data_IF_404359649729
#
_entry.id   IF_404359649729
#
_cell.length_a   1.000
_cell.length_b   1.000
_cell.length_c   1.000
_cell.angle_alpha   90.00
_cell.angle_beta   90.00
_cell.angle_gamma   90.00
#
_symmetry.space_group_name_H-M   'P 1'
#
loop_
_entity.id
_entity.type
_entity.pdbx_description
1 polymer ?
#
# COMPACT_ATOMS: atom_id res chain seq x y z
N UNK A 1 18.99 -17.82 17.29
CA UNK A 1 18.09 -18.26 16.10
C UNK A 1 17.52 -17.35 15.23
N UNK A 2 18.19 -17.34 14.11
CA UNK A 2 17.29 -15.82 13.12
C UNK A 2 15.92 -16.28 12.96
N UNK A 3 14.87 -14.98 13.43
CA UNK A 3 13.93 -14.73 13.34
C UNK A 3 13.69 -13.47 12.29
N UNK A 4 12.34 -13.47 11.92
CA UNK A 4 11.47 -12.51 11.15
C UNK A 4 11.06 -11.60 11.56
N UNK A 5 12.15 -10.19 11.27
CA UNK A 5 11.19 -8.96 11.73
C UNK A 5 10.22 -8.35 10.90
N UNK A 6 10.26 -8.31 9.54
CA UNK A 6 9.30 -7.73 8.61
C UNK A 6 9.91 -7.45 7.18
N UNK A 7 8.51 -7.84 6.74
CA UNK A 7 8.71 -8.43 5.07
C UNK A 7 8.43 -7.24 4.57
N UNK A 8 9.27 -6.68 3.03
CA UNK A 8 9.66 -5.70 2.47
C UNK A 8 8.85 -5.37 1.36
N UNK A 9 7.64 -6.01 1.08
CA UNK A 9 7.30 -6.41 0.29
C UNK A 9 6.18 -4.93 0.25
N UNK A 10 5.66 -4.61 -1.46
CA UNK A 10 5.08 -3.32 -1.29
C UNK A 10 5.29 -2.10 -0.55
N UNK A 11 6.55 -2.08 0.40
CA UNK A 11 7.20 -1.35 1.03
C UNK A 11 8.15 -0.66 -0.02
N UNK A 12 7.63 1.02 0.63
CA UNK A 12 8.58 2.16 -0.44
C UNK A 12 10.54 2.39 -0.06
N UNK A 13 10.81 2.58 -0.70
CA UNK A 13 12.32 2.39 -0.96
C UNK A 13 13.10 3.32 0.16
N UNK A 14 12.21 4.30 0.30
CA UNK A 14 12.70 4.99 1.59
C UNK A 14 12.49 4.62 2.68
N UNK A 15 11.37 3.83 2.93
CA UNK A 15 10.95 3.40 4.28
C UNK A 15 11.70 2.13 4.66
N UNK A 16 12.16 1.55 3.97
CA UNK A 16 13.29 0.36 3.93
C UNK A 16 14.11 0.72 4.24
N UNK A 17 15.22 1.68 3.68
CA UNK A 17 16.29 2.05 4.25
C UNK A 17 16.51 3.76 5.47
N UNK A 18 15.32 3.72 6.06
CA UNK A 18 14.82 4.36 7.39
C UNK A 18 15.02 3.03 8.19
N UNK A 19 14.17 1.72 8.20
CA UNK A 19 14.57 0.52 8.80
C UNK A 19 15.56 0.15 8.78
N UNK A 20 16.48 0.35 7.77
CA UNK A 20 17.81 0.05 7.98
C UNK A 20 18.51 0.74 9.29
N UNK A 21 18.37 1.78 8.77
CA UNK A 21 19.24 3.02 9.53
C UNK A 21 18.53 2.61 10.94
N UNK A 22 17.37 2.33 11.57
CA UNK A 22 17.36 2.24 13.15
C UNK A 22 18.01 0.63 13.07
N UNK A 23 18.27 -0.27 12.38
CA UNK A 23 18.74 -1.06 13.21
C UNK A 23 20.11 -0.73 12.92
N UNK A 24 20.74 -0.67 12.00
CA UNK A 24 22.01 0.23 12.59
C UNK A 24 22.63 0.84 13.55
N UNK A 25 21.68 2.42 13.86
CA UNK A 25 21.61 3.19 14.98
C UNK A 25 21.91 2.21 16.24
N UNK A 26 20.74 1.05 16.19
CA UNK A 26 20.96 0.30 17.64
C UNK A 26 21.69 -0.81 17.91
N UNK A 27 22.35 -0.82 17.02
CA UNK A 27 23.65 -2.36 16.70
C UNK A 27 22.69 -3.50 16.61
N UNK A 28 21.51 -3.72 16.16
CA UNK A 28 21.13 -4.92 15.83
C UNK A 28 21.56 -5.60 14.37
N UNK A 29 21.53 -6.60 14.84
CA UNK A 29 22.60 -7.36 13.43
C UNK A 29 21.46 -8.02 13.35
N UNK A 30 21.54 -7.73 11.54
CA UNK A 30 20.48 -8.27 10.54
C UNK A 30 21.13 -8.73 9.40
N UNK A 31 20.20 -9.50 8.26
CA UNK A 31 20.58 -10.03 7.01
C UNK A 31 19.05 -10.09 6.52
N UNK A 32 18.84 -9.57 5.15
CA UNK A 32 18.30 -9.39 4.13
C UNK A 32 18.58 -10.43 3.11
N UNK A 33 16.59 -11.39 2.78
CA UNK A 33 16.43 -11.71 1.80
C UNK A 33 16.34 -11.14 0.69
N UNK A 34 16.48 -11.36 -0.54
CA UNK A 34 16.76 -10.33 -1.90
C UNK A 34 15.41 -11.57 -2.69
N UNK A 35 14.37 -10.00 -2.71
CA UNK A 35 13.64 -10.44 -3.90
C UNK A 35 13.95 -11.70 -4.86
N UNK A 36 13.37 -12.57 -5.42
CA UNK A 36 13.89 -13.83 -6.62
C UNK A 36 13.58 -13.01 -7.62
N UNK A 37 14.34 -13.59 -8.80
CA UNK A 37 14.45 -13.05 -10.29
C UNK A 37 12.33 -13.35 -10.69
N UNK A 38 11.55 -13.90 -10.11
CA UNK A 38 10.47 -13.68 -10.56
C UNK A 38 9.31 -13.51 -9.39
N UNK A 39 10.40 -12.40 -8.54
CA UNK A 39 9.23 -11.67 -8.04
C UNK A 39 8.47 -12.67 -6.99
N UNK A 40 8.36 -13.41 -7.10
CA UNK A 40 7.41 -14.73 -6.13
C UNK A 40 7.89 -14.85 -4.85
N UNK A 41 8.83 -14.55 -4.21
CA UNK A 41 9.97 -14.42 -2.73
C UNK A 41 9.76 -13.05 -2.44
N UNK A 42 8.99 -12.63 -1.05
CA UNK A 42 8.56 -11.32 -0.65
C UNK A 42 10.28 -11.31 0.10
N UNK A 43 10.86 -9.93 -0.28
CA UNK A 43 12.13 -9.42 0.35
C UNK A 43 12.12 -9.20 2.08
N UNK A 44 12.57 -9.69 2.54
CA UNK A 44 12.71 -9.99 4.11
C UNK A 44 13.65 -9.76 4.90
N UNK A 45 14.01 -8.71 6.09
CA UNK A 45 14.90 -8.16 6.94
C UNK A 45 14.40 -9.59 8.28
N UNK A 46 15.20 -10.01 8.10
CA UNK A 46 15.73 -11.05 9.28
C UNK A 46 16.90 -10.83 10.53
N UNK A 47 16.46 -10.98 11.79
CA UNK A 47 17.67 -10.72 13.11
C UNK A 47 18.34 -11.99 12.91
N UNK A 48 19.70 -12.01 13.45
CA UNK A 48 20.29 -13.00 13.91
C UNK A 48 20.10 -13.43 15.19
N UNK A 49 19.51 -12.62 16.14
CA UNK A 49 19.44 -13.28 17.52
C UNK A 49 17.47 -12.87 17.71
N UNK A 50 17.81 -13.95 18.80
CA UNK A 50 16.10 -13.69 18.86
C UNK A 50 15.81 -12.56 20.05
N UNK A 51 16.79 -12.73 20.83
CA UNK A 51 16.51 -11.25 22.04
C UNK A 51 16.83 -10.17 21.61
N UNK A 52 17.28 -9.36 19.97
CA UNK A 52 17.21 -8.74 19.75
C UNK A 52 15.73 -8.14 19.00
N UNK A 53 14.66 -9.06 19.38
CA UNK A 53 13.37 -9.02 18.50
C UNK A 53 12.58 -8.17 18.85
N UNK A 54 12.80 -8.23 20.51
CA UNK A 54 11.10 -7.49 21.42
C UNK A 54 12.07 -6.25 21.31
N UNK A 55 13.13 -6.16 21.16
CA UNK A 55 13.97 -4.07 21.13
C UNK A 55 13.10 -3.85 19.81
N UNK A 56 14.06 -4.87 18.70
CA UNK A 56 13.70 -4.29 17.07
C UNK A 56 12.14 -3.87 17.21
N UNK A 57 11.33 -4.90 17.55
CA UNK A 57 9.82 -4.25 17.33
C UNK A 57 9.29 -3.36 18.17
N UNK A 58 9.86 -3.27 19.21
CA UNK A 58 9.23 -1.91 19.60
C UNK A 58 9.77 -0.73 19.30
N UNK A 59 11.20 -0.90 18.61
CA UNK A 59 11.59 0.75 18.06
C UNK A 59 11.17 0.61 16.37
N UNK A 60 10.97 -0.17 16.23
CA UNK A 60 9.63 -0.28 14.69
C UNK A 60 8.46 -0.06 14.86
N UNK A 61 8.25 -0.24 15.72
CA UNK A 61 6.54 0.43 16.41
C UNK A 61 6.38 1.86 16.44
N UNK A 62 7.89 2.51 17.69
CA UNK A 62 7.70 3.81 18.27
C UNK A 62 8.21 4.42 16.83
N UNK A 63 8.66 4.20 15.54
CA UNK A 63 9.03 4.84 14.62
C UNK A 63 7.80 5.16 13.44
N UNK A 64 6.95 3.42 13.70
CA UNK A 64 5.39 3.82 12.74
C UNK A 64 4.85 4.47 13.10
N UNK A 65 4.79 4.56 14.71
CA UNK A 65 4.03 5.64 15.13
C UNK A 65 4.28 6.99 14.97
N UNK A 66 5.28 7.25 14.74
CA UNK A 66 6.21 9.00 14.75
C UNK A 66 5.75 9.51 13.32
N UNK A 67 6.01 8.02 12.17
CA UNK A 67 5.60 8.09 10.89
C UNK A 67 4.12 8.79 10.68
N UNK A 68 3.07 7.89 11.45
CA UNK A 68 1.99 7.89 10.80
C UNK A 68 1.28 9.65 11.41
N UNK A 69 1.77 10.43 12.70
CA UNK A 69 1.92 11.23 13.70
C UNK A 69 2.17 12.79 11.98
N UNK A 70 3.48 12.64 11.19
CA UNK A 70 3.79 13.55 10.41
C UNK A 70 3.16 13.50 9.38
N UNK A 71 2.31 11.86 8.82
CA UNK A 71 1.92 12.09 7.56
C UNK A 71 0.47 12.77 8.03
N UNK A 72 0.02 12.46 9.20
CA UNK A 72 -1.13 12.78 9.55
C UNK A 72 -1.16 14.61 9.37
N UNK A 73 -0.17 15.12 10.34
CA UNK A 73 0.08 16.98 10.44
C UNK A 73 0.73 17.43 9.06
N UNK A 74 1.05 16.88 7.62
CA UNK A 74 1.41 16.90 6.74
C UNK A 74 -0.20 16.98 6.01
N UNK A 75 -1.14 16.17 6.21
CA UNK A 75 -2.31 15.71 5.48
C UNK A 75 -3.21 17.05 5.99
N UNK A 76 -3.16 18.13 7.39
CA UNK A 76 -3.60 18.41 8.13
C UNK A 76 -3.28 20.12 7.35
N UNK A 77 -2.07 20.75 7.14
CA UNK A 77 -1.24 21.26 6.67
C UNK A 77 -1.90 21.43 5.25
N UNK A 78 -2.06 20.32 4.62
CA UNK A 78 -2.08 20.61 3.03
C UNK A 78 -3.41 20.77 2.72
N UNK A 79 -4.83 20.43 4.05
CA UNK A 79 -6.07 20.74 4.07
C UNK A 79 -6.30 22.00 4.55
N UNK A 80 -5.25 22.91 5.20
CA UNK A 80 -5.51 24.25 5.26
C UNK A 80 -4.92 25.08 4.51
N UNK A 81 -4.57 24.52 3.72
CA UNK A 81 -3.61 25.34 2.00
C UNK A 81 -4.83 24.67 1.37
N UNK A 82 -6.16 24.48 1.35
CA UNK A 82 -7.65 24.50 0.62
C UNK A 82 -6.76 23.14 -1.14
N UNK A 83 -5.39 22.60 -0.80
CA UNK A 83 -5.43 21.28 -2.02
C UNK A 83 -5.73 20.22 -1.45
N UNK A 84 -6.89 20.09 -1.20
CA UNK A 84 -7.29 19.08 -0.91
C UNK A 84 -7.55 18.19 -2.17
N UNK A 85 -6.32 17.90 -3.25
CA UNK A 85 -6.58 16.90 -4.55
C UNK A 85 -7.91 15.98 -4.58
N UNK A 86 -9.46 16.00 -3.88
CA UNK A 86 -9.61 14.99 -3.30
C UNK A 86 -10.78 14.14 -3.90
N UNK A 87 -10.11 13.57 -5.10
CA UNK A 87 -10.98 12.83 -6.01
C UNK A 87 -11.79 13.72 -7.31
N UNK A 88 -12.55 14.83 -6.48
CA UNK A 88 -13.40 15.69 -6.73
C UNK A 88 -12.99 17.02 -8.00
N UNK A 89 -11.52 17.12 -7.94
CA UNK A 89 -11.06 18.19 -8.83
C UNK A 89 -10.76 17.15 -10.36
N UNK A 90 -9.89 16.05 -9.90
CA UNK A 90 -9.66 15.01 -10.41
C UNK A 90 -10.94 14.62 -11.56
N UNK A 91 -12.24 15.02 -10.77
CA UNK A 91 -13.75 14.62 -11.64
C UNK A 91 -13.58 16.10 -12.29
N UNK A 92 -13.49 17.22 -12.12
CA UNK A 92 -13.79 18.43 -12.74
C UNK A 92 -12.50 18.78 -13.96
N UNK A 93 -11.43 18.20 -13.69
CA UNK A 93 -10.27 18.30 -14.32
C UNK A 93 -10.49 17.41 -16.10
N UNK A 94 -11.26 16.24 -15.79
CA UNK A 94 -11.36 15.03 -16.92
C UNK A 94 -12.57 14.78 -17.03
N UNK A 95 -13.54 15.33 -17.01
CA UNK A 95 -15.09 14.99 -16.62
C UNK A 95 -15.49 13.95 -17.79
N UNK A 96 -14.97 14.15 -19.08
CA UNK A 96 -15.19 13.82 -20.31
C UNK A 96 -14.58 11.62 -20.06
N UNK A 97 -13.78 12.02 -19.51
CA UNK A 97 -12.82 10.40 -19.29
C UNK A 97 -13.94 9.82 -18.10
N UNK A 98 -14.40 10.65 -17.09
CA UNK A 98 -15.28 9.89 -16.26
C UNK A 98 -16.41 9.58 -16.75
N UNK A 99 -16.97 9.93 -17.48
CA UNK A 99 -17.93 10.12 -18.56
C UNK A 99 -17.94 8.20 -19.06
N UNK A 100 -17.05 8.61 -19.82
CA UNK A 100 -16.70 7.83 -21.08
C UNK A 100 -15.88 6.16 -20.37
N UNK A 101 -15.56 6.38 -18.86
CA UNK A 101 -15.60 5.03 -18.31
C UNK A 101 -17.28 4.62 -17.97
N UNK A 102 -17.74 5.14 -17.19
CA UNK A 102 -19.40 5.15 -16.85
C UNK A 102 -19.91 4.56 -17.95
N UNK A 103 -19.59 5.27 -19.37
CA UNK A 103 -20.77 4.75 -20.18
C UNK A 103 -20.32 3.36 -20.83
N UNK A 104 -18.62 3.18 -20.82
CA UNK A 104 -18.61 1.94 -21.21
C UNK A 104 -18.59 0.98 -20.10
N UNK A 105 -18.66 1.06 -18.81
CA UNK A 105 -19.09 0.39 -17.59
C UNK A 105 -20.77 -0.14 -18.05
N UNK A 106 -21.26 0.76 -17.78
CA UNK A 106 -22.68 0.65 -18.35
C UNK A 106 -22.59 0.00 -19.48
N UNK A 107 -22.33 -0.14 -20.71
CA UNK A 107 -22.72 -0.73 -21.94
C UNK A 107 -21.87 -2.54 -21.66
N UNK A 108 -20.94 -2.60 -20.81
CA UNK A 108 -20.54 -4.15 -20.46
C UNK A 108 -21.58 -4.56 -19.76
N UNK A 109 -21.91 -3.81 -18.75
CA UNK A 109 -23.01 -4.74 -17.65
C UNK A 109 -24.35 -5.15 -18.90
N UNK A 110 -24.64 -3.93 -19.34
CA UNK A 110 -25.98 -4.00 -20.31
C UNK A 110 -26.00 -5.18 -20.83
N UNK A 111 -24.45 -5.34 -22.03
CA UNK A 111 -24.27 -6.50 -22.84
C UNK A 111 -24.69 -7.54 -21.96
N UNK A 112 -23.75 -7.98 -21.23
CA UNK A 112 -23.47 -8.81 -19.79
C UNK A 112 -25.19 -9.36 -19.48
N UNK A 113 -25.87 -8.45 -18.49
CA UNK A 113 -27.54 -8.76 -18.42
C UNK A 113 -27.98 -8.92 -19.68
N UNK A 114 -28.52 -8.45 -20.25
CA UNK A 114 -29.32 -8.39 -21.06
C UNK A 114 -29.58 -10.02 -22.25
N UNK A 115 -28.43 -10.80 -22.17
CA UNK A 115 -28.87 -12.49 -22.61
C UNK A 115 -29.36 -12.94 -21.88
N UNK A 116 -29.07 -12.53 -20.86
CA UNK A 116 -29.83 -13.80 -19.06
C UNK A 116 -31.13 -13.21 -19.12
N UNK A 117 -31.70 -12.06 -19.26
CA UNK A 117 -33.32 -11.60 -19.48
C UNK A 117 -33.65 -12.30 -20.30
N UNK A 118 -33.35 -11.82 -22.01
CA UNK A 118 -34.02 -12.31 -22.56
C UNK A 118 -34.54 -13.93 -22.59
N UNK A 119 -33.49 -14.41 -22.43
CA UNK A 119 -33.39 -16.34 -22.25
C UNK A 119 -34.83 -16.43 -20.81
N UNK A 120 -34.57 -15.37 -19.84
CA UNK A 120 -35.84 -15.76 -18.83
C UNK A 120 -37.10 -15.25 -18.83
N UNK A 121 -37.25 -14.90 -20.48
CA UNK A 121 -38.65 -14.53 -20.90
C UNK A 121 -38.73 -15.78 -22.47
N UNK A 122 -38.49 -16.41 -22.95
CA UNK A 122 -38.71 -17.36 -23.60
C UNK A 122 -39.16 -18.35 -23.05
N UNK A 123 -39.07 -18.86 -22.03
CA UNK A 123 -40.01 -19.94 -21.13
C UNK A 123 -40.98 -19.81 -20.80
N UNK A 124 -42.08 -18.51 -20.86
CA UNK A 124 -43.53 -18.47 -20.90
C UNK A 124 -44.53 -18.46 -21.88
#
# INVERSE_FOLDING_TARGET
MAVKLTSLRDMPDDEVDEIRAILTKYHISYYETPAGNWGISAPTIWLHENDDLDIAKKRLEDYQQERGERMHTEYEALREQGKQLTFIDQIREHPLRVIALLAFAIAVAYFSVVPFIEIGHVER
#
